data_IF_033297310095
#
_entry.id   IF_033297310095
#
_cell.length_a   1.000
_cell.length_b   1.000
_cell.length_c   1.000
_cell.angle_alpha   90.00
_cell.angle_beta   90.00
_cell.angle_gamma   90.00
#
_symmetry.space_group_name_H-M   'P 1'
#
loop_
_entity.id
_entity.type
_entity.pdbx_description
1 polymer ?
#
# COMPACT_ATOMS: atom_id res chain seq x y z
N UNK A 1 -24.56 11.62 56.65
CA UNK A 1 -23.74 11.60 55.38
C UNK A 1 -23.77 12.93 54.54
N UNK A 2 -22.40 13.29 54.48
CA UNK A 2 -21.71 14.66 53.63
C UNK A 2 -20.57 14.80 53.87
N UNK A 3 -19.70 14.58 52.49
CA UNK A 3 -18.84 13.52 52.32
C UNK A 3 -17.89 15.26 51.49
N UNK A 4 -16.46 15.49 52.13
CA UNK A 4 -15.83 16.71 51.68
C UNK A 4 -15.69 16.87 50.18
N UNK A 5 -16.08 17.32 49.65
CA UNK A 5 -15.82 18.22 48.18
C UNK A 5 -14.03 18.66 48.04
N UNK A 6 -13.70 17.66 47.59
CA UNK A 6 -11.94 17.51 47.26
C UNK A 6 -11.54 18.55 45.64
N UNK A 7 -11.08 19.32 45.39
CA UNK A 7 -10.93 20.23 44.43
C UNK A 7 -10.40 19.14 43.35
N UNK A 8 -10.13 19.21 41.73
CA UNK A 8 -9.51 18.28 41.01
C UNK A 8 -8.75 19.76 40.49
N UNK A 9 -7.56 18.92 40.58
CA UNK A 9 -6.53 19.63 40.26
C UNK A 9 -6.21 19.66 38.34
N UNK A 10 -6.06 21.43 37.71
CA UNK A 10 -6.22 21.63 37.07
C UNK A 10 -5.07 21.15 35.44
N UNK A 11 -5.15 19.64 35.22
CA UNK A 11 -3.54 19.46 34.51
C UNK A 11 -3.74 20.26 33.51
N UNK A 12 -2.46 20.88 32.99
CA UNK A 12 -2.13 21.66 31.60
C UNK A 12 -1.49 20.36 30.83
N UNK A 13 -2.40 19.84 30.06
CA UNK A 13 -2.13 19.22 28.96
C UNK A 13 -0.78 20.05 28.22
N UNK A 14 0.15 20.03 27.86
CA UNK A 14 1.00 20.71 26.98
C UNK A 14 0.64 19.99 25.57
N UNK A 15 -0.15 21.13 25.03
CA UNK A 15 0.11 20.36 23.45
C UNK A 15 1.11 20.78 22.85
N UNK A 16 1.21 19.55 22.30
CA UNK A 16 2.11 19.29 21.11
C UNK A 16 1.84 20.15 19.82
N UNK A 17 3.06 21.26 19.36
CA UNK A 17 2.03 21.99 18.68
C UNK A 17 1.74 20.72 17.22
N UNK A 18 0.44 21.02 16.53
CA UNK A 18 0.31 20.49 15.49
C UNK A 18 0.77 21.84 14.47
N UNK A 19 2.16 22.23 13.92
CA UNK A 19 3.02 22.34 12.75
C UNK A 19 2.44 21.08 12.28
N UNK A 20 1.90 21.58 10.91
CA UNK A 20 1.79 22.58 9.82
C UNK A 20 2.01 21.72 8.91
N UNK A 21 0.85 21.39 7.85
CA UNK A 21 1.30 20.71 6.51
C UNK A 21 2.65 19.89 5.89
N UNK A 22 3.02 18.99 6.54
CA UNK A 22 3.90 18.22 5.94
C UNK A 22 4.35 18.48 4.59
N UNK A 23 4.49 18.45 3.78
CA UNK A 23 3.86 17.20 2.29
C UNK A 23 4.29 16.09 2.60
N UNK A 24 3.10 15.15 2.30
CA UNK A 24 3.14 13.68 2.94
C UNK A 24 4.32 13.24 2.32
N UNK A 25 5.35 12.60 3.42
CA UNK A 25 6.52 12.05 3.02
C UNK A 25 6.25 10.53 2.45
N UNK A 26 6.16 10.29 1.40
CA UNK A 26 5.24 9.37 0.51
C UNK A 26 6.18 8.53 0.67
N UNK A 27 5.05 7.08 2.39
CA UNK A 27 6.10 6.29 2.62
C UNK A 27 5.58 4.93 2.06
N UNK A 28 7.07 4.91 0.99
CA UNK A 28 6.67 3.69 0.50
C UNK A 28 6.93 2.12 1.04
N UNK A 29 7.06 2.29 1.97
CA UNK A 29 7.37 0.98 3.28
C UNK A 29 6.36 0.96 4.86
N UNK A 30 5.48 0.55 5.01
CA UNK A 30 5.44 0.75 6.23
C UNK A 30 6.45 -0.23 7.32
N UNK A 31 7.23 0.18 8.13
CA UNK A 31 7.77 -0.98 8.97
C UNK A 31 7.65 -1.82 9.68
N UNK A 32 5.45 -1.37 10.23
CA UNK A 32 5.28 -1.73 11.12
C UNK A 32 4.43 -3.07 11.00
N UNK A 33 4.26 -3.41 9.35
CA UNK A 33 4.29 -4.91 8.93
C UNK A 33 5.22 -5.35 9.15
N UNK A 34 6.15 -5.59 8.34
CA UNK A 34 7.06 -6.75 8.94
C UNK A 34 7.59 -6.84 10.35
N UNK A 35 7.48 -5.75 11.25
CA UNK A 35 7.37 -6.05 11.93
C UNK A 35 6.57 -7.08 12.67
N UNK A 36 5.31 -6.91 13.20
CA UNK A 36 4.81 -7.79 12.87
C UNK A 36 4.65 -8.96 12.12
N UNK A 37 4.76 -9.45 10.69
CA UNK A 37 5.19 -10.24 10.25
C UNK A 37 6.78 -11.12 10.80
N UNK A 38 7.50 -10.44 11.53
CA UNK A 38 8.77 -11.07 12.34
C UNK A 38 8.10 -11.81 13.72
N UNK A 39 7.56 -11.06 14.15
CA UNK A 39 7.03 -11.35 15.49
C UNK A 39 5.75 -12.79 15.23
N UNK A 40 5.37 -12.98 14.55
CA UNK A 40 4.52 -13.84 13.67
C UNK A 40 5.06 -15.06 13.32
N UNK A 41 6.08 -14.97 12.98
CA UNK A 41 7.12 -15.72 12.59
C UNK A 41 8.04 -16.39 13.42
N UNK A 42 8.01 -16.31 14.62
CA UNK A 42 9.00 -16.44 16.04
C UNK A 42 8.55 -17.86 16.17
N UNK A 43 9.78 -18.38 15.99
CA UNK A 43 11.56 -18.20 16.73
C UNK A 43 12.36 -18.01 14.87
N UNK A 44 11.17 -18.23 14.11
CA UNK A 44 12.06 -18.37 12.24
C UNK A 44 12.08 -17.13 12.17
N UNK A 45 12.60 -16.12 12.53
CA UNK A 45 12.46 -14.46 11.84
C UNK A 45 13.25 -14.57 10.32
N UNK A 46 14.05 -15.30 10.27
CA UNK A 46 14.76 -16.15 8.77
C UNK A 46 13.79 -15.81 7.48
N UNK A 47 12.54 -16.58 7.65
CA UNK A 47 11.02 -16.31 7.18
C UNK A 47 10.84 -15.51 6.77
N UNK A 48 11.07 -14.24 7.48
CA UNK A 48 10.18 -12.61 6.91
C UNK A 48 10.89 -12.53 5.91
N UNK A 49 12.62 -12.16 6.01
CA UNK A 49 13.23 -11.99 4.73
C UNK A 49 13.46 -13.11 3.54
N UNK A 50 13.31 -14.25 3.27
CA UNK A 50 12.44 -15.36 2.19
C UNK A 50 11.37 -14.71 1.80
N UNK A 51 10.50 -14.44 2.65
CA UNK A 51 8.50 -13.87 2.22
C UNK A 51 8.68 -12.34 1.70
N UNK A 52 9.48 -11.73 1.98
CA UNK A 52 9.58 -10.19 1.08
C UNK A 52 10.74 -10.47 0.42
N UNK A 53 11.90 -11.36 -0.03
CA UNK A 53 12.52 -11.38 -1.21
C UNK A 53 11.60 -12.26 -2.07
N UNK A 54 11.23 -13.29 -2.03
CA UNK A 54 9.85 -14.10 -3.10
C UNK A 54 9.05 -12.92 -3.40
N UNK A 55 8.66 -11.86 -2.77
CA UNK A 55 7.82 -10.90 -2.77
C UNK A 55 8.33 -9.81 -3.97
N UNK A 56 10.06 -9.23 -3.65
CA UNK A 56 10.63 -8.53 -4.59
C UNK A 56 10.81 -8.92 -5.84
N UNK A 57 11.09 -10.49 -6.10
CA UNK A 57 11.61 -11.08 -7.44
C UNK A 57 9.97 -11.54 -7.69
N UNK A 58 8.57 -11.83 -7.59
CA UNK A 58 7.33 -11.70 -8.28
C UNK A 58 7.11 -10.78 -8.81
N UNK A 59 7.07 -9.59 -7.97
CA UNK A 59 6.65 -8.34 -8.02
C UNK A 59 6.33 -7.79 -9.35
N UNK A 60 7.78 -7.55 -10.56
CA UNK A 60 8.48 -7.02 -11.90
C UNK A 60 7.26 -7.79 -13.03
N UNK A 61 6.66 -9.44 -13.14
CA UNK A 61 6.18 -10.24 -13.29
C UNK A 61 4.34 -9.91 -13.06
N UNK A 62 4.01 -9.18 -11.81
CA UNK A 62 2.81 -8.90 -11.62
C UNK A 62 2.69 -8.02 -12.18
N UNK A 63 3.36 -6.94 -12.09
CA UNK A 63 3.65 -5.67 -13.12
C UNK A 63 3.22 -5.67 -14.20
N UNK A 64 4.26 -6.27 -15.05
CA UNK A 64 4.13 -6.66 -16.40
C UNK A 64 3.16 -7.06 -16.97
N UNK A 65 2.10 -8.42 -16.25
CA UNK A 65 0.54 -9.20 -16.19
C UNK A 65 -0.59 -8.02 -16.04
N UNK A 66 -0.35 -6.84 -15.32
CA UNK A 66 -1.68 -5.72 -14.95
C UNK A 66 -1.35 -5.37 -15.96
N UNK A 67 -0.02 -4.35 -16.31
CA UNK A 67 0.03 -3.75 -17.47
C UNK A 67 -0.34 -4.22 -19.06
N UNK A 68 -0.43 -5.63 -19.21
CA UNK A 68 -0.93 -5.80 -20.07
C UNK A 68 -2.40 -6.02 -20.26
N UNK A 69 -2.38 -6.61 -19.30
CA UNK A 69 -3.99 -6.64 -19.20
C UNK A 69 -4.85 -5.26 -19.24
N UNK A 70 -4.55 -4.31 -18.87
CA UNK A 70 -5.26 -3.04 -18.99
C UNK A 70 -4.42 -2.33 -20.31
N UNK A 71 -3.84 -2.61 -21.07
CA UNK A 71 -3.04 -2.01 -22.43
C UNK A 71 -4.29 -2.83 -23.45
N UNK A 72 -4.76 -3.94 -23.02
CA UNK A 72 -5.52 -5.50 -24.41
C UNK A 72 -7.06 -4.73 -23.39
N UNK A 73 -7.27 -4.16 -22.31
CA UNK A 73 -8.38 -3.86 -22.41
C UNK A 73 -9.15 -4.93 -21.52
N UNK A 74 -8.49 -6.05 -21.58
CA UNK A 74 -9.12 -7.00 -20.05
C UNK A 74 -9.30 -7.10 -19.17
N UNK A 75 -10.51 -6.53 -18.73
CA UNK A 75 -11.16 -6.34 -17.52
C UNK A 75 -10.75 -7.24 -16.62
N UNK A 76 -11.35 -8.69 -17.04
CA UNK A 76 -11.20 -9.57 -16.37
C UNK A 76 -9.78 -9.95 -15.83
N UNK A 77 -8.70 -10.17 -16.61
CA UNK A 77 -7.27 -10.33 -16.02
C UNK A 77 -7.01 -8.61 -15.70
N UNK A 78 -7.26 -7.75 -15.66
CA UNK A 78 -6.36 -6.59 -15.32
C UNK A 78 -7.02 -6.09 -13.45
N UNK A 79 -8.19 -7.03 -13.47
CA UNK A 79 -8.99 -7.08 -11.49
C UNK A 79 -7.89 -8.41 -11.10
N UNK A 80 -7.91 -9.19 -12.11
CA UNK A 80 -7.23 -10.91 -11.25
C UNK A 80 -5.67 -9.69 -10.88
N UNK A 81 -4.77 -9.07 -11.93
CA UNK A 81 -3.54 -8.73 -11.61
C UNK A 81 -3.29 -8.08 -10.39
N UNK A 82 -4.33 -6.38 -10.68
CA UNK A 82 -4.58 -5.72 -9.14
C UNK A 82 -4.64 -6.08 -8.51
N UNK A 83 -5.74 -7.40 -8.44
CA UNK A 83 -5.80 -7.86 -6.47
C UNK A 83 -4.51 -8.44 -6.29
N UNK A 84 -4.37 -9.26 -7.09
CA UNK A 84 -2.81 -10.07 -7.01
C UNK A 84 -1.83 -9.18 -6.28
N UNK A 85 -1.74 -7.66 -6.66
CA UNK A 85 -0.39 -6.86 -6.81
C UNK A 85 -0.93 -6.48 -4.82
N UNK A 86 -2.26 -5.93 -5.36
CA UNK A 86 -3.05 -5.09 -3.42
C UNK A 86 -2.30 -5.88 -2.67
N UNK A 87 -2.89 -7.18 -2.43
CA UNK A 87 -2.83 -8.23 -1.56
C UNK A 87 -1.22 -8.66 -1.12
N UNK A 88 -0.84 -8.67 -2.52
CA UNK A 88 0.79 -8.77 -1.73
C UNK A 88 1.58 -8.10 -1.65
N UNK A 89 1.20 -6.76 -2.18
CA UNK A 89 2.04 -5.60 -1.38
C UNK A 89 1.73 -4.91 0.11
N UNK A 90 0.00 -5.58 0.35
CA UNK A 90 0.26 -5.24 1.76
C UNK A 90 0.61 -6.53 2.72
N UNK A 91 1.19 -7.38 2.50
CA UNK A 91 1.65 -8.45 3.10
C UNK A 91 3.05 -8.79 3.70
N UNK A 92 3.61 -7.75 3.03
CA UNK A 92 5.29 -7.25 2.86
C UNK A 92 5.15 -5.66 3.43
N UNK A 93 3.83 -4.77 3.82
CA UNK A 93 3.83 -3.32 3.97
C UNK A 93 4.23 -2.64 2.52
N UNK A 94 4.30 -2.83 1.56
CA UNK A 94 4.59 -1.83 0.23
C UNK A 94 3.59 -1.08 0.71
N UNK A 95 3.38 -0.41 1.25
CA UNK A 95 2.07 0.77 1.70
C UNK A 95 2.15 1.69 0.16
N UNK A 96 2.79 1.99 -0.29
CA UNK A 96 2.40 3.16 -1.18
C UNK A 96 2.22 2.39 -3.13
N UNK A 97 2.09 1.49 -2.73
CA UNK A 97 2.21 0.63 -3.67
C UNK A 97 0.71 -0.37 -3.91
N UNK A 98 0.55 -0.48 -2.44
CA UNK A 98 -0.96 -1.05 -2.34
C UNK A 98 -2.02 0.56 -2.66
N UNK A 99 -1.63 1.33 -2.04
CA UNK A 99 -2.78 2.32 -2.09
C UNK A 99 -2.85 2.88 -4.13
N UNK A 100 -1.55 2.49 -4.83
CA UNK A 100 -1.43 2.52 -6.07
C UNK A 100 -2.80 1.68 -6.47
N UNK A 101 -2.42 0.77 -6.28
CA UNK A 101 -3.31 -0.92 -6.30
C UNK A 101 -4.78 -0.51 -6.43
N UNK A 102 -4.93 -0.30 -5.16
CA UNK A 102 -6.33 0.30 -4.70
C UNK A 102 -7.38 1.26 -5.42
N UNK A 103 -6.51 2.04 -5.96
CA UNK A 103 -7.21 3.24 -6.45
C UNK A 103 -7.61 2.88 -8.23
N UNK A 104 -6.70 2.01 -8.40
CA UNK A 104 -7.06 1.20 -9.81
C UNK A 104 -7.77 -0.16 -10.11
N UNK A 105 -7.78 -0.57 -8.45
CA UNK A 105 -8.95 -1.42 -8.30
C UNK A 105 -10.69 -0.96 -8.31
N UNK A 106 -10.72 0.26 -7.92
CA UNK A 106 -11.63 1.63 -7.59
C UNK A 106 -12.15 1.97 -8.98
N UNK A 107 -10.95 2.69 -9.98
CA UNK A 107 -11.52 2.59 -10.88
C UNK A 107 -12.02 1.47 -11.82
N UNK A 108 -11.17 0.09 -12.00
CA UNK A 108 -11.68 -0.81 -12.76
C UNK A 108 -13.47 -1.38 -12.29
N UNK A 109 -13.51 -2.08 -10.75
CA UNK A 109 -14.77 -1.75 -10.48
C UNK A 109 -15.61 -0.45 -11.18
N UNK A 110 -15.61 0.30 -11.45
CA UNK A 110 -16.72 1.26 -11.87
C UNK A 110 -16.96 1.18 -12.91
N UNK A 111 -16.00 0.61 -14.20
CA UNK A 111 -15.83 0.71 -15.45
C UNK A 111 -16.56 -1.17 -15.67
N UNK A 112 -16.42 -1.77 -15.06
CA UNK A 112 -17.00 -3.12 -15.24
C UNK A 112 -18.47 -3.03 -14.94
N UNK A 113 -19.21 -1.91 -14.16
CA UNK A 113 -20.62 -1.50 -13.33
C UNK A 113 -20.84 -0.70 -14.65
N UNK A 114 -20.23 0.29 -15.17
CA UNK A 114 -20.77 1.26 -16.11
C UNK A 114 -20.14 1.37 -17.37
N UNK A 115 -20.24 -0.01 -17.95
CA UNK A 115 -19.41 -0.24 -19.66
C UNK A 115 -19.89 1.32 -20.70
N UNK A 116 -20.27 2.17 -20.58
CA UNK A 116 -21.07 3.41 -21.11
C UNK A 116 -19.63 4.26 -21.01
N UNK A 117 -19.22 4.33 -19.31
CA UNK A 117 -17.89 5.11 -19.51
C UNK A 117 -16.94 4.83 -19.82
N UNK A 118 -16.64 3.23 -20.34
CA UNK A 118 -15.14 3.06 -21.48
C UNK A 118 -15.28 3.83 -22.53
N UNK A 119 -16.44 4.37 -23.04
CA UNK A 119 -16.39 4.91 -24.52
C UNK A 119 -15.61 6.82 -24.11
N UNK A 120 -15.50 6.88 -22.93
CA UNK A 120 -15.51 8.65 -23.19
C UNK A 120 -14.14 9.16 -21.89
N UNK A 121 -13.83 8.39 -21.40
CA UNK A 121 -12.19 8.78 -21.15
C UNK A 121 -11.20 7.81 -19.79
N UNK A 122 -11.19 6.31 -20.07
CA UNK A 122 -10.76 5.38 -18.44
C UNK A 122 -9.12 5.44 -19.00
N UNK A 123 -8.79 5.03 -20.79
CA UNK A 123 -7.63 4.17 -20.85
C UNK A 123 -6.41 5.39 -19.91
N UNK A 124 -6.73 6.39 -20.16
CA UNK A 124 -5.28 7.68 -19.96
C UNK A 124 -4.91 7.41 -18.77
N UNK A 125 -6.05 7.42 -17.91
CA UNK A 125 -5.98 7.39 -16.25
C UNK A 125 -5.35 6.26 -15.70
N UNK A 126 -5.58 4.97 -16.40
CA UNK A 126 -5.18 4.18 -15.57
C UNK A 126 -3.80 4.08 -16.38
N UNK A 127 -3.64 3.89 -17.40
CA UNK A 127 -1.76 4.14 -17.98
C UNK A 127 -0.79 5.21 -17.00
N UNK A 128 -1.48 6.50 -16.73
CA UNK A 128 -1.06 7.17 -15.62
C UNK A 128 -0.49 6.22 -14.59
N UNK A 129 -1.14 5.67 -13.75
CA UNK A 129 -1.32 4.85 -12.45
C UNK A 129 -0.49 3.90 -12.64
N UNK A 130 -0.82 2.90 -13.28
CA UNK A 130 1.08 2.17 -13.94
C UNK A 130 2.02 2.47 -14.04
N UNK A 131 2.30 3.88 -14.93
CA UNK A 131 3.37 4.32 -14.88
C UNK A 131 3.95 5.12 -13.67
N UNK A 132 2.86 5.03 -12.36
CA UNK A 132 3.37 5.49 -10.95
C UNK A 132 3.46 4.23 -10.79
N UNK A 133 3.28 3.20 -10.70
CA UNK A 133 3.51 1.81 -10.15
C UNK A 133 4.88 1.54 -10.37
N UNK A 134 5.09 1.40 -11.95
CA UNK A 134 6.86 1.15 -12.34
C UNK A 134 7.54 2.22 -11.55
N UNK A 135 7.34 3.88 -11.65
CA UNK A 135 8.56 4.42 -10.82
C UNK A 135 8.59 4.62 -9.71
N UNK A 136 7.38 3.77 -8.82
CA UNK A 136 7.64 3.72 -7.25
C UNK A 136 8.50 2.18 -6.99
N UNK A 137 8.23 1.40 -8.01
CA UNK A 137 8.89 -0.02 -7.93
C UNK A 137 10.03 0.18 -7.40
N UNK A 138 10.98 0.48 -7.89
CA UNK A 138 12.61 0.70 -7.24
C UNK A 138 12.52 0.91 -5.26
N UNK A 139 12.03 2.60 -5.24
CA UNK A 139 11.93 2.48 -3.63
C UNK A 139 10.97 1.33 -3.23
N UNK A 140 10.40 0.67 -3.42
CA UNK A 140 9.53 -0.04 -2.57
C UNK A 140 10.43 -0.84 -2.47
N UNK A 141 10.91 -1.94 -3.20
CA UNK A 141 12.17 -2.54 -3.45
C UNK A 141 13.45 -2.25 -2.46
N UNK A 142 13.83 -1.06 -3.03
CA UNK A 142 14.38 -0.58 -1.96
C UNK A 142 14.39 -0.33 -0.19
N UNK A 143 13.30 0.08 0.22
CA UNK A 143 12.99 0.18 1.34
C UNK A 143 12.36 -1.06 2.13
N UNK A 144 11.81 -2.20 1.33
CA UNK A 144 11.75 -3.47 1.55
C UNK A 144 13.02 -4.53 2.21
N UNK A 145 14.11 -4.45 0.92
CA UNK A 145 15.45 -4.64 0.97
C UNK A 145 16.34 -3.98 2.50
N UNK A 146 15.85 -3.07 2.88
CA UNK A 146 16.65 -1.93 3.90
C UNK A 146 16.00 -2.62 4.95
N UNK A 147 14.63 -2.83 5.33
CA UNK A 147 14.04 -3.13 6.35
C UNK A 147 14.30 -4.64 6.42
N UNK A 148 13.97 -5.16 5.81
CA UNK A 148 14.38 -6.91 6.10
C UNK A 148 15.94 -7.22 6.32
N UNK A 149 16.71 -6.10 6.58
CA UNK A 149 18.22 -6.47 6.70
C UNK A 149 18.12 -5.66 8.35
N UNK A 150 17.10 -5.15 8.81
CA UNK A 150 17.29 -4.38 10.03
C UNK A 150 16.44 -5.64 11.42
#
# INVERSE_FOLDING_TARGET
>A
MSAPVIPVMRGQGKGCPMDGQDGVSRTYVDPSVLQTLRCELEPDAEYCTVFVNSYIQQLPRRLDRLRLAVETMDMDAAMDAVLSVKTSSMMVGAAYLSTLADELETILRHLETHPESQAERPHRHQLALLESMDACTDQTVAGLSAAAAA
#
